data_IF_581668307788
#
_entry.id   IF_581668307788
#
_cell.length_a   1.000
_cell.length_b   1.000
_cell.length_c   1.000
_cell.angle_alpha   90.00
_cell.angle_beta   90.00
_cell.angle_gamma   90.00
#
_symmetry.space_group_name_H-M   'P 1'
#
loop_
_entity.id
_entity.type
_entity.pdbx_description
1 polymer ?
#
# COMPACT_ATOMS: atom_id res chain seq x y z
N UNK A 1 27.05 36.05 37.18
CA UNK A 1 26.00 35.64 36.66
C UNK A 1 25.75 35.23 35.20
N UNK A 2 26.00 34.06 34.68
CA UNK A 2 25.87 32.94 33.64
C UNK A 2 24.71 32.11 34.04
N UNK A 3 23.52 32.42 32.34
CA UNK A 3 22.90 30.81 32.72
C UNK A 3 23.28 29.48 32.57
N UNK A 4 22.92 28.76 32.82
CA UNK A 4 23.10 27.06 32.04
C UNK A 4 22.56 27.18 30.69
N UNK A 5 22.71 26.81 30.15
CA UNK A 5 22.49 26.02 28.48
C UNK A 5 21.27 24.89 28.86
N UNK A 6 19.74 24.45 28.87
CA UNK A 6 19.85 23.08 28.34
C UNK A 6 19.45 23.10 26.76
N UNK A 7 20.45 22.02 26.45
CA UNK A 7 20.83 21.15 25.35
C UNK A 7 19.58 19.93 25.61
N UNK A 8 18.28 20.20 24.85
CA UNK A 8 17.65 19.05 24.78
C UNK A 8 18.24 17.99 23.84
N UNK A 9 18.73 16.47 24.49
CA UNK A 9 19.22 15.62 23.51
C UNK A 9 18.32 14.67 23.08
N UNK A 10 17.85 14.88 21.35
CA UNK A 10 17.09 14.35 20.51
C UNK A 10 17.25 12.86 20.38
N UNK A 11 16.75 11.60 21.09
CA UNK A 11 17.47 10.24 21.11
C UNK A 11 17.08 9.81 19.58
N UNK A 12 17.48 9.70 18.49
CA UNK A 12 17.18 8.63 17.45
C UNK A 12 16.70 6.98 18.33
N UNK A 13 15.87 6.77 17.68
CA UNK A 13 15.25 5.18 17.94
C UNK A 13 15.80 4.60 16.73
N UNK A 14 16.65 4.14 16.66
CA UNK A 14 17.39 2.90 15.61
C UNK A 14 16.22 1.74 15.57
N UNK A 15 15.47 1.38 14.82
CA UNK A 15 14.60 0.30 14.51
C UNK A 15 15.66 -1.31 14.04
N UNK A 16 15.31 -1.85 14.61
CA UNK A 16 16.06 -3.63 13.80
C UNK A 16 15.41 -3.81 12.50
N UNK A 17 16.42 -4.20 11.64
CA UNK A 17 16.22 -4.56 10.55
C UNK A 17 15.86 -6.36 11.09
N UNK A 18 14.70 -6.27 10.45
CA UNK A 18 13.94 -7.74 10.68
C UNK A 18 14.07 -8.61 9.18
N UNK A 19 14.91 -9.28 9.13
CA UNK A 19 15.11 -10.16 7.58
C UNK A 19 13.85 -10.15 7.54
N UNK A 20 13.13 -10.80 6.23
CA UNK A 20 11.80 -11.35 5.77
C UNK A 20 12.05 -12.77 5.71
N UNK A 21 11.20 -13.26 6.35
CA UNK A 21 10.66 -14.58 5.90
C UNK A 21 10.15 -14.89 4.73
N UNK A 22 10.58 -16.19 4.05
CA UNK A 22 9.91 -15.83 2.92
C UNK A 22 8.17 -15.94 3.41
N UNK A 23 6.84 -15.89 2.53
CA UNK A 23 5.61 -16.14 3.32
C UNK A 23 5.15 -17.39 1.63
N UNK A 24 4.84 -18.87 3.10
CA UNK A 24 4.33 -19.59 2.10
C UNK A 24 3.04 -19.12 1.50
N UNK A 25 2.60 -19.04 -0.03
CA UNK A 25 1.54 -18.99 -0.42
C UNK A 25 0.65 -20.26 0.00
N UNK A 26 -0.56 -19.96 0.57
CA UNK A 26 -1.87 -20.66 0.53
C UNK A 26 -1.94 -20.70 -0.99
N UNK A 27 -2.39 -21.65 -1.50
CA UNK A 27 -2.87 -21.65 -2.96
C UNK A 27 -4.71 -21.40 -3.27
N UNK A 28 -4.31 -20.42 -4.10
CA UNK A 28 -6.22 -20.32 -4.89
C UNK A 28 -6.75 -21.35 -5.20
N UNK A 29 -7.79 -21.61 -5.17
CA UNK A 29 -8.79 -22.89 -5.33
C UNK A 29 -9.04 -22.24 -6.51
N UNK A 30 -8.41 -23.57 -7.68
CA UNK A 30 -9.18 -23.06 -9.32
C UNK A 30 -8.50 -22.00 -9.99
N UNK A 31 -7.20 -22.17 -10.17
CA UNK A 31 -6.33 -21.82 -11.53
C UNK A 31 -5.37 -22.18 -11.81
N UNK A 32 -5.34 -22.67 -12.70
CA UNK A 32 -3.63 -22.68 -13.03
C UNK A 32 -2.94 -22.37 -13.69
N UNK A 33 -2.02 -21.30 -12.95
CA UNK A 33 -1.02 -20.15 -13.80
C UNK A 33 -0.10 -21.03 -14.71
N UNK A 34 0.14 -21.21 -15.82
CA UNK A 34 1.43 -21.46 -16.80
C UNK A 34 2.12 -20.53 -17.39
N UNK A 35 3.56 -20.18 -16.19
CA UNK A 35 4.09 -19.36 -17.17
C UNK A 35 5.22 -18.50 -16.28
N UNK A 36 6.18 -19.42 -15.02
CA UNK A 36 7.20 -18.92 -15.10
C UNK A 36 8.38 -18.92 -16.35
N UNK A 37 9.09 -17.77 -16.69
CA UNK A 37 10.17 -17.74 -17.31
C UNK A 37 11.17 -18.15 -16.53
N UNK A 38 12.33 -19.04 -16.97
CA UNK A 38 13.53 -19.19 -15.63
C UNK A 38 14.62 -17.99 -16.17
N UNK A 39 15.59 -17.84 -15.51
CA UNK A 39 16.90 -16.65 -16.20
C UNK A 39 17.34 -17.11 -16.98
N UNK A 40 17.62 -16.66 -18.38
CA UNK A 40 18.44 -16.87 -19.38
C UNK A 40 19.55 -15.81 -18.69
N UNK A 41 20.88 -17.13 -19.27
CA UNK A 41 22.42 -16.67 -19.03
C UNK A 41 22.46 -15.85 -20.31
N UNK A 42 23.16 -14.67 -19.91
CA UNK A 42 23.67 -13.27 -20.66
C UNK A 42 24.90 -13.77 -21.32
N UNK A 43 25.28 -13.31 -23.09
CA UNK A 43 26.16 -13.22 -23.81
C UNK A 43 26.14 -12.04 -24.49
N UNK A 44 27.38 -11.50 -24.73
CA UNK A 44 27.28 -10.30 -25.20
C UNK A 44 26.92 -10.15 -27.14
N UNK A 45 26.42 -8.61 -27.94
CA UNK A 45 27.08 -8.55 -28.83
C UNK A 45 27.01 -6.69 -29.06
N UNK A 46 27.89 -6.55 -29.44
CA UNK A 46 28.15 -5.34 -30.37
C UNK A 46 27.52 -3.68 -31.03
N UNK A 47 26.80 -3.27 -30.67
CA UNK A 47 26.81 -1.83 -31.64
C UNK A 47 25.34 -1.62 -32.76
N UNK A 48 24.28 -0.60 -32.17
CA UNK A 48 24.47 0.22 -33.15
C UNK A 48 23.80 1.67 -32.56
N UNK A 49 24.22 2.60 -32.90
CA UNK A 49 23.71 4.03 -32.42
C UNK A 49 22.23 3.97 -32.24
N UNK A 50 21.40 4.41 -32.14
CA UNK A 50 19.95 5.13 -32.76
C UNK A 50 19.59 5.67 -31.63
N UNK A 51 19.45 6.80 -31.95
CA UNK A 51 19.34 8.02 -30.95
C UNK A 51 18.41 7.72 -30.19
N UNK A 52 18.67 7.79 -28.47
CA UNK A 52 17.65 7.45 -27.64
C UNK A 52 16.95 8.89 -27.31
N UNK A 53 15.94 9.28 -27.85
CA UNK A 53 15.27 10.22 -27.29
C UNK A 53 15.51 9.87 -25.49
N UNK A 54 15.89 10.86 -24.90
CA UNK A 54 15.67 10.40 -23.48
C UNK A 54 14.84 10.18 -22.67
N UNK A 55 14.41 8.82 -22.40
CA UNK A 55 13.24 8.29 -22.11
C UNK A 55 13.60 8.74 -20.51
N UNK A 56 12.86 9.74 -19.85
CA UNK A 56 12.36 9.85 -18.74
C UNK A 56 12.38 8.75 -18.17
N UNK A 57 13.02 7.92 -17.57
CA UNK A 57 12.98 6.44 -16.31
C UNK A 57 12.14 6.96 -15.52
N UNK A 58 10.81 6.87 -15.54
CA UNK A 58 9.37 6.66 -15.20
C UNK A 58 10.45 6.62 -13.67
N UNK A 59 9.97 7.93 -12.72
CA UNK A 59 10.59 7.39 -10.99
C UNK A 59 9.53 6.16 -10.61
N UNK A 60 10.30 5.13 -9.96
CA UNK A 60 9.51 4.13 -9.78
C UNK A 60 8.42 4.35 -8.96
N UNK A 61 6.76 3.79 -9.51
CA UNK A 61 5.72 4.02 -8.27
C UNK A 61 6.31 4.39 -6.66
N UNK A 62 5.62 5.44 -6.50
CA UNK A 62 5.96 5.34 -4.57
C UNK A 62 4.88 5.27 -4.04
N UNK A 63 4.63 5.22 -3.15
CA UNK A 63 3.08 5.20 -2.07
C UNK A 63 3.71 6.00 -0.71
N UNK A 64 3.08 7.16 -0.01
CA UNK A 64 3.54 7.63 1.11
C UNK A 64 2.19 7.19 2.05
N UNK A 65 2.28 6.73 3.25
CA UNK A 65 1.25 6.56 3.95
C UNK A 65 1.66 7.42 5.29
N UNK A 66 0.71 8.16 6.04
CA UNK A 66 1.31 8.88 7.38
C UNK A 66 -0.32 8.59 7.92
N UNK A 67 -0.41 8.70 9.24
CA UNK A 67 -1.41 8.70 10.21
C UNK A 67 -2.39 9.40 10.15
N UNK A 68 -3.38 9.38 9.97
CA UNK A 68 -4.54 10.29 9.63
C UNK A 68 -5.20 11.22 10.64
N UNK A 69 -5.07 12.85 10.97
CA UNK A 69 -4.73 13.15 11.59
C UNK A 69 -6.57 13.32 12.55
N UNK A 70 -6.87 13.61 13.72
CA UNK A 70 -7.86 13.41 14.27
C UNK A 70 -9.00 12.20 14.62
N UNK A 71 -8.45 10.99 13.64
CA UNK A 71 -9.54 10.10 13.33
C UNK A 71 -8.14 8.68 13.64
N UNK A 72 -8.87 7.55 14.10
CA UNK A 72 -8.42 6.04 13.47
C UNK A 72 -7.77 5.64 12.22
N UNK A 73 -6.65 5.38 11.86
CA UNK A 73 -6.54 5.01 10.09
C UNK A 73 -5.59 6.08 9.41
N UNK A 74 -5.32 6.25 8.38
CA UNK A 74 -4.54 6.77 7.44
C UNK A 74 -4.73 7.28 6.47
N UNK A 75 -3.77 8.29 6.00
CA UNK A 75 -3.67 8.68 4.63
C UNK A 75 -2.92 8.32 3.66
N UNK A 76 -3.33 7.70 2.44
CA UNK A 76 -2.63 7.44 1.20
C UNK A 76 -1.85 8.15 -0.07
N UNK A 77 -1.34 8.30 -0.25
CA UNK A 77 -0.73 9.51 -1.69
C UNK A 77 -0.15 8.63 -2.35
N UNK A 78 -0.08 8.59 -3.72
CA UNK A 78 0.92 7.60 -4.79
C UNK A 78 -0.09 6.26 -4.93
N UNK A 79 0.85 5.62 -5.99
CA UNK A 79 0.61 4.51 -6.56
C UNK A 79 0.15 2.89 -5.33
N UNK A 80 -1.03 2.53 -5.49
CA UNK A 80 -1.12 1.34 -4.79
C UNK A 80 -0.94 0.30 -5.63
N UNK A 81 0.50 -0.47 -5.67
CA UNK A 81 0.82 -1.05 -6.54
C UNK A 81 1.63 -2.52 -6.14
N UNK A 82 1.92 -3.46 -7.09
CA UNK A 82 2.51 -4.43 -6.60
C UNK A 82 4.02 -4.05 -5.69
N UNK A 83 4.74 -3.43 -6.34
CA UNK A 83 5.82 -2.66 -5.60
C UNK A 83 6.14 -2.04 -4.33
N UNK A 84 4.72 -1.37 -3.97
CA UNK A 84 3.95 -0.36 -2.89
C UNK A 84 3.15 -1.38 -1.98
N UNK A 85 3.15 -2.59 -2.25
CA UNK A 85 2.42 -3.74 -1.44
C UNK A 85 2.39 -3.66 -0.56
N UNK A 86 3.64 -4.06 0.25
CA UNK A 86 4.16 -4.42 1.80
C UNK A 86 3.89 -3.09 2.57
N UNK A 87 4.46 -1.65 1.72
CA UNK A 87 3.94 -0.52 2.88
C UNK A 87 2.23 -0.50 3.17
N UNK A 88 1.42 -0.41 2.11
CA UNK A 88 0.19 -0.13 2.27
C UNK A 88 -0.58 -1.81 2.93
N UNK A 89 -0.30 -2.64 3.27
CA UNK A 89 -0.51 -3.72 4.16
C UNK A 89 -0.17 -3.40 5.42
N UNK A 90 1.35 -3.21 5.62
CA UNK A 90 1.67 -2.96 7.17
C UNK A 90 0.88 -1.69 7.52
N UNK A 91 0.30 -0.54 6.55
CA UNK A 91 -0.33 0.36 7.17
C UNK A 91 -1.93 -0.37 7.44
N UNK A 92 -2.35 -0.80 6.57
CA UNK A 92 -3.88 -1.55 7.14
C UNK A 92 -4.13 -2.29 8.02
N UNK A 93 -2.74 -3.02 8.51
CA UNK A 93 -2.39 -4.01 9.86
C UNK A 93 -2.38 -3.50 10.92
N UNK A 94 -1.67 -1.91 10.97
CA UNK A 94 -1.97 -1.50 11.93
C UNK A 94 -2.84 -0.48 12.68
N UNK A 95 -3.69 0.22 10.89
CA UNK A 95 -4.72 0.74 11.91
C UNK A 95 -5.94 -0.41 11.69
N UNK A 96 -6.20 -1.50 11.54
CA UNK A 96 -7.17 -2.05 12.06
C UNK A 96 -6.85 -2.81 13.38
N UNK A 97 -5.46 -2.69 14.00
CA UNK A 97 -5.16 -2.92 15.24
C UNK A 97 -5.34 -2.03 16.53
N UNK A 98 -6.08 -0.64 15.94
CA UNK A 98 -6.01 0.68 17.02
C UNK A 98 -7.47 0.21 17.45
N UNK A 99 -8.63 -0.24 16.92
CA UNK A 99 -9.75 -0.89 18.01
C UNK A 99 -10.95 -0.19 17.69
N UNK A 100 -11.01 1.15 16.64
CA UNK A 100 -12.37 1.75 16.28
C UNK A 100 -12.74 1.35 14.52
N UNK A 101 -13.36 2.03 13.90
CA UNK A 101 -13.31 2.33 12.24
C UNK A 101 -12.14 2.85 12.24
N UNK A 102 -11.88 1.79 10.54
CA UNK A 102 -10.61 2.57 9.93
C UNK A 102 -10.62 3.91 9.09
N UNK A 103 -10.55 4.84 8.83
CA UNK A 103 -10.53 6.14 7.88
C UNK A 103 -9.25 5.73 7.25
N UNK A 104 -9.52 5.85 5.76
CA UNK A 104 -8.37 5.51 4.77
C UNK A 104 -8.92 6.98 3.84
N UNK A 105 -7.73 7.79 4.07
CA UNK A 105 -8.33 8.81 3.48
C UNK A 105 -7.50 9.09 1.59
N UNK A 106 -7.92 8.70 0.50
CA UNK A 106 -7.21 8.41 -0.38
C UNK A 106 -7.06 9.44 -1.26
N UNK A 107 -7.06 10.53 -1.24
CA UNK A 107 -7.54 11.83 -2.34
C UNK A 107 -5.88 12.07 -2.78
N UNK A 108 -5.30 11.57 -2.62
CA UNK A 108 -3.88 11.80 -2.94
C UNK A 108 -3.66 10.47 -3.49
N UNK A 109 -4.28 9.39 -3.84
CA UNK A 109 -3.64 8.07 -4.44
C UNK A 109 -4.10 8.58 -5.84
N UNK A 110 -3.45 8.04 -6.63
CA UNK A 110 -3.30 7.84 -7.78
C UNK A 110 -3.69 6.99 -8.98
N UNK A 111 -3.40 5.72 -8.38
CA UNK A 111 -3.93 4.43 -9.17
C UNK A 111 -3.62 3.51 -7.74
N UNK A 112 -5.04 2.69 -8.17
CA UNK A 112 -4.64 1.52 -7.41
C UNK A 112 -5.27 0.08 -8.29
N UNK A 113 -4.14 -1.18 -8.47
CA UNK A 113 -4.42 -2.34 -8.56
C UNK A 113 -5.68 -3.48 -7.93
N UNK A 114 -6.06 -4.37 -8.97
CA UNK A 114 -6.76 -5.28 -8.30
C UNK A 114 -6.17 -5.75 -6.91
N UNK A 115 -5.35 -6.05 -6.35
CA UNK A 115 -5.01 -6.53 -5.13
C UNK A 115 -4.57 -5.34 -3.84
N UNK A 116 -4.32 -4.09 -4.44
CA UNK A 116 -4.21 -3.52 -3.68
C UNK A 116 -5.74 -2.99 -2.95
N UNK A 117 -6.76 -3.21 -3.88
CA UNK A 117 -8.11 -3.58 -3.66
C UNK A 117 -8.58 -4.28 -2.87
N UNK A 118 -8.19 -5.71 -3.30
CA UNK A 118 -8.39 -6.50 -2.91
C UNK A 118 -7.79 -6.94 -0.64
N UNK A 119 -6.47 -6.25 -0.69
CA UNK A 119 -6.13 -6.14 0.66
C UNK A 119 -7.02 -5.24 1.25
N UNK A 120 -7.96 -4.60 0.70
CA UNK A 120 -8.92 -3.49 1.36
C UNK A 120 -9.98 -4.32 2.02
N UNK A 121 -10.30 -5.18 1.04
CA UNK A 121 -11.34 -6.01 1.59
C UNK A 121 -11.20 -7.28 2.22
N UNK A 122 -9.87 -7.20 2.59
CA UNK A 122 -9.23 -8.24 3.37
C UNK A 122 -9.05 -7.84 5.22
N UNK A 123 -8.40 -6.50 4.77
CA UNK A 123 -8.64 -5.41 5.73
C UNK A 123 -10.24 -5.68 6.74
N UNK A 124 -11.16 -5.22 5.79
CA UNK A 124 -12.45 -4.87 6.27
C UNK A 124 -13.05 -6.51 6.75
N UNK A 125 -12.65 -7.53 6.18
CA UNK A 125 -13.62 -8.32 6.87
C UNK A 125 -12.58 -8.40 8.18
N UNK A 126 -11.45 -8.56 8.05
CA UNK A 126 -11.24 -8.45 9.54
C UNK A 126 -11.14 -7.76 11.12
N UNK A 127 -11.86 -6.53 10.66
CA UNK A 127 -12.82 -5.90 11.77
C UNK A 127 -13.72 -6.63 12.58
N UNK A 128 -13.37 -6.52 13.45
CA UNK A 128 -14.72 -6.97 14.66
C UNK A 128 -16.20 -6.26 13.49
N UNK A 129 -17.25 -6.99 14.06
CA UNK A 129 -18.83 -6.79 14.10
C UNK A 129 -19.21 -5.65 14.56
N UNK A 130 -19.78 -5.09 13.49
CA UNK A 130 -20.17 -3.64 13.62
C UNK A 130 -19.81 -2.91 13.64
N UNK A 131 -18.00 -2.48 12.79
CA UNK A 131 -16.62 -2.06 12.85
C UNK A 131 -16.97 -1.54 11.25
N UNK A 132 -16.27 -0.68 11.27
CA UNK A 132 -16.67 -0.21 9.10
C UNK A 132 -15.22 0.28 9.12
N UNK A 133 -14.13 -0.10 7.51
CA UNK A 133 -13.60 0.37 6.80
C UNK A 133 -13.91 1.73 5.60
N UNK A 134 -14.13 3.12 6.14
CA UNK A 134 -14.30 4.02 5.96
C UNK A 134 -13.22 4.59 4.66
N UNK A 135 -13.32 4.07 3.32
CA UNK A 135 -12.60 4.84 2.43
C UNK A 135 -13.18 6.43 1.93
N UNK A 136 -12.52 7.46 2.53
CA UNK A 136 -12.43 8.86 2.17
C UNK A 136 -11.98 9.23 1.02
N UNK A 137 -13.13 9.60 0.15
CA UNK A 137 -12.62 9.93 -1.25
C UNK A 137 -11.77 9.61 -2.48
N UNK A 138 -11.75 7.73 -2.40
CA UNK A 138 -11.18 7.03 -3.24
C UNK A 138 -11.44 6.96 -4.54
N UNK A 139 -10.46 6.84 -5.67
CA UNK A 139 -10.02 7.11 -7.04
C UNK A 139 -11.59 6.37 -7.59
N UNK A 140 -12.15 6.99 -8.74
CA UNK A 140 -13.31 6.33 -9.11
C UNK A 140 -13.15 4.81 -9.87
N UNK A 141 -11.93 4.53 -10.33
CA UNK A 141 -11.35 2.87 -10.40
C UNK A 141 -11.79 2.57 -9.54
N UNK A 142 -10.98 2.34 -8.62
CA UNK A 142 -11.34 1.60 -7.28
C UNK A 142 -12.77 1.34 -6.91
N UNK A 143 -13.55 2.59 -6.50
CA UNK A 143 -14.85 2.28 -6.52
C UNK A 143 -15.49 1.57 -7.57
N UNK A 144 -15.32 1.46 -8.35
CA UNK A 144 -15.80 0.39 -9.73
C UNK A 144 -15.15 -0.83 -9.41
N UNK A 145 -13.82 -1.14 -9.27
CA UNK A 145 -13.52 -2.48 -8.97
C UNK A 145 -13.87 -3.31 -7.37
N UNK A 146 -13.96 -2.77 -6.42
CA UNK A 146 -15.09 -2.83 -5.02
C UNK A 146 -16.53 -3.14 -5.27
N UNK A 147 -16.89 -2.28 -6.56
CA UNK A 147 -18.72 -2.86 -6.70
C UNK A 147 -18.26 -4.14 -7.63
N UNK A 148 -17.71 -4.23 -8.17
CA UNK A 148 -17.76 -5.66 -8.97
C UNK A 148 -17.37 -6.77 -8.58
N UNK A 149 -16.54 -6.60 -7.44
CA UNK A 149 -15.77 -7.92 -7.12
C UNK A 149 -16.00 -8.19 -5.50
N UNK A 150 -16.28 -7.38 -5.03
CA UNK A 150 -17.13 -7.03 -3.15
C UNK A 150 -18.24 -6.20 -3.04
N UNK A 151 -19.36 -6.47 -3.77
CA UNK A 151 -20.54 -5.85 -4.07
C UNK A 151 -20.95 -5.93 -2.43
N UNK A 152 -20.99 -6.86 -1.69
CA UNK A 152 -21.70 -7.73 -0.48
C UNK A 152 -20.73 -7.15 0.66
N UNK A 153 -20.00 -6.60 0.82
CA UNK A 153 -18.81 -6.00 1.89
C UNK A 153 -19.03 -5.43 2.88
N UNK A 154 -19.87 -5.69 3.44
CA UNK A 154 -20.35 -4.65 4.40
C UNK A 154 -19.78 -3.38 5.16
N UNK A 155 -18.67 -4.02 5.74
CA UNK A 155 -17.70 -3.41 6.64
C UNK A 155 -16.96 -2.29 5.82
N UNK A 156 -16.99 -2.00 4.34
CA UNK A 156 -16.25 -1.02 3.25
C UNK A 156 -17.55 -0.31 3.22
N UNK A 157 -17.26 0.70 3.80
CA UNK A 157 -18.05 2.21 3.54
C UNK A 157 -17.12 3.10 2.67
N UNK A 158 -18.04 4.04 1.69
CA UNK A 158 -17.25 4.60 0.79
C UNK A 158 -17.88 5.74 0.99
N UNK A 159 -17.37 6.96 1.51
CA UNK A 159 -17.17 8.19 1.63
C UNK A 159 -16.77 9.60 0.36
N UNK A 160 -17.65 10.40 0.37
CA UNK A 160 -17.05 11.60 -0.81
C UNK A 160 -16.77 12.78 -0.01
N UNK A 161 -16.94 13.00 1.07
CA UNK A 161 -16.98 14.30 1.86
C UNK A 161 -15.84 14.24 2.96
#
# INVERSE_FOLDING_TARGET
MSPPSRSASVSQVRLPVVRAGTPAYGGWPGGSWVGAPGPGVGENTVGTQGEASSGSVRAAPGLTVSPLPGREGVRAAGEIVLTTRETWQRALEQAVREGGDVHVEMSGVTFVDVDGAHTLADAARRLPEGRRLVLHRPPATLRRVLEMFWPDQPAIEVSMS
#
